data_IF_632475408688
#
_entry.id   IF_632475408688
#
_cell.length_a   1.000
_cell.length_b   1.000
_cell.length_c   1.000
_cell.angle_alpha   90.00
_cell.angle_beta   90.00
_cell.angle_gamma   90.00
#
_symmetry.space_group_name_H-M   'P 1'
#
loop_
_entity.id
_entity.type
_entity.pdbx_description
1 polymer ?
#
# COMPACT_ATOMS: atom_id res chain seq x y z
N UNK A 1 42.33 -35.08 -0.30
CA UNK A 1 41.31 -35.29 -0.92
C UNK A 1 39.76 -34.67 -0.99
N UNK A 2 39.50 -33.85 -1.48
CA UNK A 2 38.06 -33.19 -1.33
C UNK A 2 36.95 -33.89 -1.83
N UNK A 3 35.67 -34.56 -1.24
CA UNK A 3 34.90 -35.11 -1.31
C UNK A 3 33.86 -34.05 -2.36
N UNK A 4 33.60 -34.74 -3.06
CA UNK A 4 32.48 -34.01 -4.28
C UNK A 4 30.63 -34.24 -3.52
N UNK A 5 30.60 -33.51 -2.44
CA UNK A 5 29.37 -33.53 -2.60
C UNK A 5 28.33 -33.43 -3.90
N UNK A 6 28.11 -34.18 -4.34
CA UNK A 6 27.16 -34.27 -5.31
C UNK A 6 26.03 -34.29 -4.84
N UNK A 7 25.36 -33.04 -5.09
CA UNK A 7 24.30 -32.54 -5.55
C UNK A 7 23.21 -33.22 -6.17
N UNK A 8 22.53 -34.06 -6.01
CA UNK A 8 21.52 -34.67 -6.66
C UNK A 8 20.48 -33.70 -6.94
N UNK A 9 20.61 -33.59 -8.40
CA UNK A 9 19.37 -32.50 -9.41
C UNK A 9 18.60 -33.52 -9.04
N UNK A 10 17.84 -33.01 -8.02
CA UNK A 10 15.92 -33.20 -7.61
C UNK A 10 15.65 -32.13 -9.07
N UNK A 11 15.11 -33.03 -10.46
CA UNK A 11 13.82 -32.19 -10.88
C UNK A 11 13.12 -31.46 -10.26
N UNK A 12 12.41 -30.28 -10.15
CA UNK A 12 11.12 -29.94 -9.22
C UNK A 12 10.36 -30.85 -9.76
N UNK A 13 9.43 -31.30 -8.54
CA UNK A 13 8.60 -32.23 -8.87
C UNK A 13 7.50 -30.58 -9.50
N UNK A 14 7.05 -31.47 -10.56
CA UNK A 14 6.27 -30.15 -11.14
C UNK A 14 5.06 -30.17 -10.56
N UNK A 15 5.08 -29.04 -9.42
CA UNK A 15 3.52 -29.15 -8.55
C UNK A 15 2.36 -28.76 -9.45
N UNK A 16 1.53 -29.33 -9.09
CA UNK A 16 0.08 -29.13 -9.71
C UNK A 16 -0.33 -27.05 -10.03
N UNK A 17 -0.99 -26.86 -10.48
CA UNK A 17 -1.59 -25.13 -10.68
C UNK A 17 -2.63 -25.66 -9.54
N UNK A 18 -2.49 -24.40 -8.40
CA UNK A 18 -3.23 -24.46 -7.82
C UNK A 18 -4.79 -23.46 -8.03
N UNK A 19 -4.53 -23.51 -9.52
CA UNK A 19 -6.05 -22.71 -9.78
C UNK A 19 -7.27 -23.96 -10.43
N UNK A 20 -6.78 -25.30 -9.92
CA UNK A 20 -7.49 -25.95 -10.39
C UNK A 20 -7.49 -26.65 -11.85
N UNK A 21 -6.57 -26.13 -12.83
CA UNK A 21 -6.59 -26.05 -14.18
C UNK A 21 -5.39 -27.98 -14.30
N UNK A 22 -5.99 -28.35 -15.48
CA UNK A 22 -5.44 -29.72 -16.07
C UNK A 22 -3.85 -29.23 -16.55
N UNK A 23 -3.24 -28.08 -16.50
CA UNK A 23 -2.37 -28.04 -17.56
C UNK A 23 -0.92 -28.19 -16.58
N UNK A 24 -0.34 -28.94 -17.53
CA UNK A 24 1.51 -28.76 -16.33
C UNK A 24 2.12 -27.49 -16.54
N UNK A 25 2.25 -27.40 -15.05
CA UNK A 25 2.85 -26.01 -14.88
C UNK A 25 4.34 -25.85 -15.70
N UNK A 26 4.99 -24.70 -15.73
CA UNK A 26 6.32 -24.37 -16.00
C UNK A 26 7.64 -24.00 -15.48
N UNK A 27 6.29 -23.09 -13.47
CA UNK A 27 7.24 -22.03 -13.35
C UNK A 27 6.73 -22.31 -11.80
N UNK A 28 7.44 -22.38 -10.47
CA UNK A 28 7.24 -22.25 -9.43
C UNK A 28 7.80 -21.31 -8.62
N UNK A 29 6.73 -21.29 -7.87
CA UNK A 29 7.06 -19.56 -7.52
C UNK A 29 6.75 -20.20 -5.87
N UNK A 30 7.74 -19.65 -4.92
CA UNK A 30 7.51 -19.74 -3.67
C UNK A 30 7.13 -18.22 -2.88
N UNK A 31 6.36 -18.79 -2.10
CA UNK A 31 5.75 -17.37 -1.02
C UNK A 31 6.55 -17.47 0.26
N UNK A 32 6.68 -16.14 0.59
CA UNK A 32 7.80 -15.19 1.71
C UNK A 32 7.35 -16.93 3.28
N UNK A 33 6.55 -17.23 3.41
CA UNK A 33 6.28 -17.92 4.28
C UNK A 33 6.45 -19.60 4.18
N UNK A 34 7.06 -19.93 2.75
CA UNK A 34 7.44 -21.04 2.07
C UNK A 34 6.89 -22.05 1.48
N UNK A 35 5.63 -21.57 1.43
CA UNK A 35 4.76 -22.57 0.77
C UNK A 35 5.25 -22.50 -0.87
N UNK A 36 4.88 -23.50 -1.61
CA UNK A 36 5.18 -23.45 -3.08
C UNK A 36 3.92 -23.74 -4.07
N UNK A 37 4.11 -23.03 -5.36
CA UNK A 37 2.80 -23.11 -6.25
C UNK A 37 3.17 -23.49 -7.89
N UNK A 38 2.82 -24.46 -8.09
CA UNK A 38 2.59 -23.97 -9.60
C UNK A 38 2.06 -23.36 -10.21
N UNK A 39 2.74 -22.84 -11.55
CA UNK A 39 2.21 -21.22 -11.90
C UNK A 39 2.53 -21.58 -13.63
N UNK A 40 2.18 -20.74 -14.67
CA UNK A 40 2.05 -20.80 -15.54
C UNK A 40 2.65 -19.50 -16.01
N UNK A 41 3.98 -19.36 -16.78
CA UNK A 41 4.86 -17.81 -16.57
C UNK A 41 3.98 -17.33 -17.70
N UNK A 42 3.41 -17.88 -18.85
CA UNK A 42 2.80 -17.20 -20.02
C UNK A 42 1.25 -16.30 -19.55
N UNK A 43 0.64 -17.87 -18.44
CA UNK A 43 -0.59 -16.52 -17.54
C UNK A 43 -0.22 -15.54 -17.03
N UNK A 44 0.78 -15.22 -16.46
CA UNK A 44 1.34 -14.18 -15.45
C UNK A 44 1.44 -13.09 -15.92
N UNK A 45 2.39 -13.51 -17.35
CA UNK A 45 2.59 -12.52 -18.41
C UNK A 45 1.87 -11.75 -18.91
N UNK A 46 0.83 -12.42 -18.89
CA UNK A 46 -0.61 -11.94 -19.98
C UNK A 46 -1.33 -10.73 -19.10
N UNK A 47 -0.91 -10.81 -18.06
CA UNK A 47 -1.80 -9.69 -16.29
C UNK A 47 -0.16 -8.67 -16.42
N UNK A 48 0.88 -9.23 -16.32
CA UNK A 48 2.00 -8.40 -15.56
C UNK A 48 3.26 -8.46 -16.43
N UNK A 49 4.06 -7.21 -17.11
CA UNK A 49 5.43 -7.35 -16.96
C UNK A 49 6.31 -7.90 -16.12
N UNK A 50 5.97 -7.96 -15.02
CA UNK A 50 6.63 -7.87 -13.36
C UNK A 50 6.93 -9.67 -13.71
N UNK A 51 6.37 -10.40 -14.14
CA UNK A 51 6.51 -12.36 -14.53
C UNK A 51 7.35 -12.52 -15.14
N UNK A 52 8.99 -13.38 -15.22
CA UNK A 52 9.40 -13.86 -15.90
C UNK A 52 8.76 -14.52 -16.82
N UNK A 53 9.17 -14.70 -18.65
CA UNK A 53 8.71 -15.92 -19.32
C UNK A 53 9.38 -16.95 -19.71
N UNK A 54 8.89 -18.38 -19.22
CA UNK A 54 10.08 -19.33 -19.04
C UNK A 54 11.12 -19.70 -20.58
N UNK A 55 10.63 -19.14 -21.58
CA UNK A 55 11.09 -18.76 -23.07
C UNK A 55 12.08 -18.30 -22.76
N UNK A 56 12.39 -17.05 -22.12
CA UNK A 56 13.42 -16.30 -21.95
C UNK A 56 15.13 -16.28 -21.22
N UNK A 57 15.23 -17.63 -20.99
CA UNK A 57 16.47 -18.38 -20.27
C UNK A 57 16.12 -18.53 -18.79
N UNK A 58 14.63 -18.65 -18.21
CA UNK A 58 14.49 -18.96 -16.82
C UNK A 58 14.49 -20.54 -16.80
N UNK A 59 15.58 -21.17 -16.46
CA UNK A 59 15.83 -22.66 -16.37
C UNK A 59 14.68 -22.87 -15.78
N UNK A 60 13.50 -23.97 -16.14
CA UNK A 60 12.49 -24.33 -15.63
C UNK A 60 12.55 -25.15 -14.32
N UNK A 61 13.41 -25.39 -13.53
CA UNK A 61 13.83 -25.34 -12.27
C UNK A 61 14.66 -24.48 -11.31
N UNK A 62 14.30 -23.47 -11.98
CA UNK A 62 14.45 -22.20 -10.71
C UNK A 62 12.86 -22.04 -10.36
N UNK A 63 13.49 -21.71 -8.72
CA UNK A 63 11.72 -21.33 -8.01
C UNK A 63 12.04 -20.13 -7.83
N UNK A 64 11.26 -18.97 -7.91
CA UNK A 64 11.26 -17.77 -7.73
C UNK A 64 10.46 -17.26 -6.49
N UNK A 65 11.18 -16.62 -5.82
CA UNK A 65 10.76 -16.21 -4.23
C UNK A 65 10.10 -14.79 -4.56
N UNK A 66 8.80 -15.06 -3.82
CA UNK A 66 8.00 -14.22 -4.03
C UNK A 66 8.00 -13.28 -2.01
N UNK A 67 7.77 -12.03 -1.86
CA UNK A 67 7.58 -11.08 -1.07
C UNK A 67 6.44 -11.47 -0.06
N UNK A 68 5.41 -12.25 -1.06
CA UNK A 68 3.94 -12.16 -0.71
C UNK A 68 3.91 -13.27 0.06
N UNK A 69 3.08 -13.58 0.98
CA UNK A 69 2.40 -14.86 1.95
C UNK A 69 1.85 -15.72 0.62
N UNK A 70 1.38 -16.84 1.41
CA UNK A 70 1.13 -18.30 0.81
C UNK A 70 -0.32 -17.86 0.47
N UNK A 71 -1.32 -17.19 1.16
CA UNK A 71 -2.65 -16.65 0.92
C UNK A 71 -3.06 -15.63 -0.32
N UNK A 72 -1.88 -14.58 -0.65
CA UNK A 72 -1.72 -13.74 -1.38
C UNK A 72 -1.47 -14.35 -2.56
N UNK A 73 -0.77 -14.76 -2.71
CA UNK A 73 0.03 -15.94 -3.86
C UNK A 73 -0.30 -16.79 -4.40
N UNK A 74 -1.47 -17.18 -4.12
CA UNK A 74 -2.83 -18.11 -4.27
C UNK A 74 -4.06 -17.43 -4.90
N UNK A 75 -4.24 -16.07 -3.95
CA UNK A 75 -5.11 -15.52 -4.92
C UNK A 75 -4.69 -14.77 -6.06
N UNK A 76 -3.61 -14.01 -6.43
CA UNK A 76 -2.71 -13.91 -7.62
C UNK A 76 -2.94 -15.04 -8.97
N UNK A 77 -2.45 -16.06 -8.20
CA UNK A 77 -2.34 -17.07 -9.18
C UNK A 77 -4.01 -17.14 -9.93
N UNK A 78 -5.04 -17.44 -8.79
CA UNK A 78 -6.49 -18.01 -8.75
C UNK A 78 -7.41 -16.74 -9.89
N UNK A 79 -7.14 -15.02 -9.68
CA UNK A 79 -7.20 -14.12 -10.53
C UNK A 79 -6.50 -14.18 -11.52
N UNK A 80 -5.45 -14.20 -12.29
CA UNK A 80 -4.76 -14.57 -13.47
C UNK A 80 -4.83 -15.97 -14.22
N UNK A 81 -6.26 -16.87 -13.84
CA UNK A 81 -6.41 -17.75 -14.15
C UNK A 81 -7.64 -17.00 -15.03
N UNK A 82 -8.11 -17.48 -16.27
CA UNK A 82 -9.45 -17.24 -16.69
C UNK A 82 -10.70 -17.94 -16.04
N UNK A 83 -10.50 -18.36 -14.47
CA UNK A 83 -11.76 -19.24 -14.18
C UNK A 83 -12.67 -18.11 -13.05
N UNK A 84 -13.92 -18.57 -13.09
CA UNK A 84 -14.67 -17.83 -12.63
C UNK A 84 -14.13 -17.39 -11.07
N UNK A 85 -14.00 -15.91 -11.05
CA UNK A 85 -13.91 -15.12 -9.99
C UNK A 85 -14.76 -15.86 -8.89
N UNK A 86 -13.72 -16.02 -7.79
CA UNK A 86 -13.93 -16.65 -6.21
C UNK A 86 -14.95 -15.00 -6.39
N UNK A 87 -15.79 -14.85 -5.19
CA UNK A 87 -16.75 -13.58 -4.87
C UNK A 87 -15.80 -12.75 -4.17
N UNK A 88 -15.85 -11.63 -4.58
CA UNK A 88 -14.51 -10.92 -4.02
C UNK A 88 -15.27 -9.96 -2.80
N UNK A 89 -16.79 -10.46 -2.89
CA UNK A 89 -17.59 -9.67 -1.54
C UNK A 89 -16.98 -10.33 -0.07
N UNK A 90 -16.20 -11.62 -0.38
CA UNK A 90 -15.71 -12.14 0.66
C UNK A 90 -13.94 -11.91 1.36
N UNK A 91 -13.81 -10.87 0.46
CA UNK A 91 -12.28 -11.32 0.73
C UNK A 91 -12.23 -10.45 2.30
N UNK A 92 -11.29 -11.11 3.77
CA UNK A 92 -11.22 -10.06 4.75
C UNK A 92 -10.70 -9.70 4.27
N UNK A 93 -10.72 -8.05 5.00
CA UNK A 93 -10.14 -7.06 4.58
C UNK A 93 -8.44 -6.87 4.98
N UNK A 94 -8.19 -8.09 5.99
CA UNK A 94 -6.85 -7.90 5.88
C UNK A 94 -6.16 -8.99 4.73
N UNK A 95 -6.23 -9.63 4.08
CA UNK A 95 -6.64 -10.30 2.67
C UNK A 95 -6.62 -8.66 1.53
N UNK A 96 -7.42 -8.69 1.93
CA UNK A 96 -7.92 -7.39 0.37
C UNK A 96 -6.83 -6.11 0.93
N UNK A 97 -6.23 -6.20 1.83
CA UNK A 97 -5.50 -5.05 1.64
C UNK A 97 -3.85 -5.39 1.38
N UNK A 98 -3.31 -6.78 1.79
CA UNK A 98 -2.23 -7.41 1.17
C UNK A 98 -1.81 -7.73 -0.26
N UNK A 99 -3.48 -8.15 -0.97
CA UNK A 99 -3.98 -8.43 -2.24
C UNK A 99 -3.62 -6.74 -3.03
N UNK A 100 -4.43 -5.89 -2.60
CA UNK A 100 -4.64 -4.77 -3.12
C UNK A 100 -2.58 -4.16 -3.31
N UNK A 101 -1.58 -4.21 -2.33
CA UNK A 101 -0.28 -3.88 -2.36
C UNK A 101 0.20 -4.92 -3.29
N UNK A 102 -0.13 -6.21 -3.29
CA UNK A 102 0.73 -6.97 -3.68
C UNK A 102 0.44 -6.65 -5.48
N UNK A 103 -0.99 -6.79 -6.02
CA UNK A 103 -1.22 -6.11 -7.51
C UNK A 103 -0.74 -4.58 -7.96
N UNK A 104 -0.64 -3.80 -7.29
CA UNK A 104 0.70 -2.42 -7.49
C UNK A 104 1.24 -2.82 -7.54
N UNK A 105 2.00 -3.32 -6.34
CA UNK A 105 3.69 -3.96 -6.76
C UNK A 105 4.12 -4.76 -8.14
N UNK A 106 2.91 -5.89 -8.41
CA UNK A 106 3.39 -6.18 -9.75
C UNK A 106 2.50 -5.76 -11.08
N UNK A 107 2.23 -4.33 -10.65
CA UNK A 107 1.08 -3.85 -12.22
C UNK A 107 -0.11 -4.77 -12.61
N UNK A 108 -0.71 -5.34 -11.82
CA UNK A 108 -1.75 -6.12 -12.42
C UNK A 108 -3.14 -5.21 -12.11
N UNK A 109 -3.13 -4.57 -13.94
CA UNK A 109 -4.62 -3.96 -13.67
C UNK A 109 -6.07 -4.05 -13.70
N UNK A 110 -6.40 -5.28 -13.76
CA UNK A 110 -7.73 -5.92 -13.86
C UNK A 110 -7.59 -6.04 -12.09
N UNK A 111 -6.61 -6.76 -11.11
CA UNK A 111 -6.70 -6.79 -10.05
C UNK A 111 -6.56 -5.64 -8.99
N UNK A 112 -5.87 -4.63 -9.78
CA UNK A 112 -5.84 -3.05 -8.98
C UNK A 112 -7.17 -2.66 -9.03
N UNK A 113 -8.25 -2.69 -10.32
CA UNK A 113 -9.04 -2.37 -10.28
C UNK A 113 -10.44 -2.90 -9.24
N UNK A 114 -9.92 -4.12 -9.69
CA UNK A 114 -11.05 -4.67 -8.19
C UNK A 114 -10.73 -4.22 -7.14
N UNK A 115 -9.50 -4.61 -6.24
CA UNK A 115 -9.00 -4.03 -5.06
C UNK A 115 -9.27 -2.12 -5.00
N UNK A 116 -9.21 -1.32 -5.80
CA UNK A 116 -9.55 0.04 -5.93
C UNK A 116 -11.39 0.23 -5.07
N UNK A 117 -11.85 -0.50 -5.92
CA UNK A 117 -13.56 -0.64 -5.75
C UNK A 117 -14.01 -1.24 -4.55
N UNK A 118 -12.80 -2.53 -4.25
CA UNK A 118 -13.14 -3.07 -2.76
C UNK A 118 -13.22 -2.17 -1.84
N UNK A 119 -11.64 -1.17 -2.04
CA UNK A 119 -11.09 -0.35 -1.10
C UNK A 119 -12.16 0.68 -0.82
N UNK A 120 -12.93 1.13 -1.67
CA UNK A 120 -14.17 2.16 -1.73
C UNK A 120 -15.16 1.93 -0.58
N UNK A 121 -15.11 0.38 -0.81
CA UNK A 121 -16.57 0.08 -0.31
C UNK A 121 -16.26 -0.16 1.42
N UNK A 122 -15.17 -0.44 1.61
CA UNK A 122 -14.49 -0.77 3.22
C UNK A 122 -13.94 0.40 3.70
N UNK A 123 -13.85 1.56 3.04
CA UNK A 123 -13.35 3.11 3.54
C UNK A 123 -14.32 3.45 4.87
N UNK A 124 -15.56 3.42 4.93
CA UNK A 124 -16.17 3.64 6.60
C UNK A 124 -16.00 2.69 7.51
N UNK A 125 -15.36 1.34 7.14
CA UNK A 125 -14.58 0.63 8.16
C UNK A 125 -13.62 0.75 8.95
N UNK A 126 -12.96 0.72 7.83
CA UNK A 126 -11.04 0.80 7.71
C UNK A 126 -10.51 2.41 7.31
N UNK A 127 -11.05 3.65 7.60
CA UNK A 127 -10.66 4.62 7.20
C UNK A 127 -9.29 5.24 7.00
N UNK A 128 -8.46 4.66 8.06
CA UNK A 128 -6.93 4.91 8.08
C UNK A 128 -6.02 4.07 7.32
N UNK A 129 -6.89 2.90 6.82
CA UNK A 129 -5.85 2.15 6.30
C UNK A 129 -6.23 2.26 4.87
N UNK A 130 -7.40 2.63 4.65
CA UNK A 130 -7.64 2.82 3.09
C UNK A 130 -7.37 4.20 2.83
N UNK A 131 -7.01 5.13 3.43
CA UNK A 131 -6.69 6.58 2.99
C UNK A 131 -4.97 6.56 2.92
N UNK A 132 -4.46 5.37 3.49
CA UNK A 132 -2.91 5.21 3.51
C UNK A 132 -2.68 4.81 2.10
N UNK A 133 -3.64 3.57 1.98
CA UNK A 133 -3.54 2.79 0.27
C UNK A 133 -3.98 4.03 -0.90
N UNK A 134 -4.52 4.90 -0.77
CA UNK A 134 -5.10 5.90 -1.42
C UNK A 134 -3.89 6.93 -1.42
N UNK A 135 -3.35 7.19 -0.35
CA UNK A 135 -2.35 7.98 -0.57
C UNK A 135 -1.09 7.45 -1.45
N UNK A 136 -0.92 6.56 -1.16
CA UNK A 136 0.56 5.26 -1.47
C UNK A 136 0.79 5.18 -2.96
N UNK A 137 -1.03 5.18 -3.51
CA UNK A 137 -1.06 4.57 -5.04
C UNK A 137 -2.04 6.03 -5.59
N UNK A 138 -1.79 7.13 -5.46
CA UNK A 138 -2.18 8.01 -5.83
C UNK A 138 -4.01 8.09 -6.46
N UNK A 139 -5.04 7.14 -5.29
CA UNK A 139 -6.30 7.08 -5.44
C UNK A 139 -6.67 8.36 -4.91
N UNK A 140 -6.33 10.05 -5.43
CA UNK A 140 -7.48 10.97 -4.86
C UNK A 140 -8.81 10.85 -4.48
N UNK A 141 -9.63 10.03 -5.03
CA UNK A 141 -11.13 9.74 -4.79
C UNK A 141 -11.42 9.16 -3.59
N UNK A 142 -10.52 8.16 -3.52
CA UNK A 142 -11.02 7.25 -2.43
C UNK A 142 -10.22 8.12 -0.81
N UNK A 143 -9.15 8.49 -1.04
CA UNK A 143 -8.04 9.51 -0.34
C UNK A 143 -9.61 10.20 0.43
N UNK A 144 -9.67 11.33 -1.04
CA UNK A 144 -11.23 11.95 -0.13
C UNK A 144 -12.14 11.30 0.50
N UNK A 145 -13.07 10.41 -0.12
CA UNK A 145 -13.61 9.20 0.72
C UNK A 145 -13.53 8.95 1.66
N UNK A 146 -12.47 8.51 2.27
CA UNK A 146 -11.90 7.95 3.43
C UNK A 146 -10.95 9.01 4.64
N UNK A 147 -10.71 10.03 4.05
CA UNK A 147 -10.25 11.09 4.86
C UNK A 147 -11.20 11.96 5.79
N UNK A 148 -12.63 11.73 5.99
CA UNK A 148 -13.52 12.36 7.36
C UNK A 148 -13.46 11.37 8.21
N UNK A 149 -13.36 9.97 7.87
CA UNK A 149 -13.55 8.83 8.90
C UNK A 149 -11.86 8.99 9.56
N UNK A 150 -10.96 9.47 9.10
CA UNK A 150 -9.62 9.27 9.77
C UNK A 150 -9.74 10.70 10.84
N UNK A 151 -10.65 11.42 10.81
CA UNK A 151 -10.88 12.35 11.89
C UNK A 151 -11.42 12.05 13.10
N UNK A 152 -12.11 10.51 13.50
CA UNK A 152 -12.40 10.53 14.56
C UNK A 152 -11.62 9.37 15.58
N UNK A 153 -10.37 9.66 14.61
CA UNK A 153 -9.15 8.52 14.96
C UNK A 153 -8.33 9.26 16.20
N UNK A 154 -7.75 8.73 17.34
CA UNK A 154 -6.80 9.62 18.04
C UNK A 154 -5.75 10.06 17.55
N UNK A 155 -5.70 10.74 17.30
CA UNK A 155 -4.49 12.03 16.95
C UNK A 155 -3.17 11.18 16.85
N UNK A 156 -2.50 11.55 18.32
CA UNK A 156 -1.07 10.39 18.71
C UNK A 156 -1.29 9.52 17.59
N UNK A 157 -2.13 8.67 17.70
CA UNK A 157 -1.70 7.31 17.77
C UNK A 157 -2.57 7.03 15.74
N UNK A 158 -2.47 7.88 15.61
CA UNK A 158 -3.14 8.31 13.63
C UNK A 158 -1.64 8.52 13.03
N UNK A 159 -1.01 9.51 13.77
CA UNK A 159 0.25 10.35 13.50
C UNK A 159 0.93 9.26 13.53
N UNK A 160 1.78 8.49 14.70
CA UNK A 160 2.28 7.31 14.69
C UNK A 160 2.36 6.26 13.74
N UNK A 161 0.79 5.69 13.38
CA UNK A 161 0.89 5.22 12.35
C UNK A 161 1.63 5.99 10.60
N UNK A 162 0.88 6.78 10.04
CA UNK A 162 1.45 7.81 9.10
C UNK A 162 2.95 8.36 9.37
N UNK A 163 3.52 8.00 10.58
CA UNK A 163 5.15 8.59 10.31
C UNK A 163 5.92 7.89 9.64
N UNK A 164 5.52 6.77 9.13
CA UNK A 164 6.04 5.51 7.94
C UNK A 164 5.91 6.40 6.66
N UNK A 165 5.24 6.93 6.04
CA UNK A 165 4.79 7.58 5.15
C UNK A 165 4.70 8.96 5.08
N UNK A 166 5.99 10.08 5.07
CA UNK A 166 5.52 11.19 5.35
C UNK A 166 4.72 12.04 4.64
N UNK A 167 4.77 11.75 2.97
CA UNK A 167 3.33 12.58 2.45
C UNK A 167 1.84 12.08 2.24
N UNK A 168 2.05 10.86 2.71
CA UNK A 168 0.71 10.73 3.73
C UNK A 168 0.27 11.71 4.83
N UNK A 169 1.55 11.48 5.69
CA UNK A 169 1.15 11.91 6.73
C UNK A 169 1.22 13.74 6.65
N UNK A 170 1.64 14.10 5.72
CA UNK A 170 1.41 15.73 5.30
C UNK A 170 -0.15 15.48 4.91
N UNK A 171 -0.52 15.19 3.80
CA UNK A 171 -1.68 15.22 3.53
C UNK A 171 -3.00 14.59 4.62
N UNK A 172 -2.61 13.87 5.67
CA UNK A 172 -3.63 14.09 6.48
C UNK A 172 -3.88 15.28 7.56
N UNK A 173 -2.69 15.66 7.90
CA UNK A 173 -2.39 16.98 8.44
C UNK A 173 -3.45 17.92 8.15
N UNK A 174 -3.10 18.17 6.91
CA UNK A 174 -4.03 18.98 5.87
C UNK A 174 -5.34 19.35 5.85
N UNK A 175 -5.82 17.56 5.83
CA UNK A 175 -7.28 17.32 5.86
C UNK A 175 -7.81 17.90 7.41
N UNK A 176 -7.10 17.35 8.42
CA UNK A 176 -7.64 17.56 9.58
C UNK A 176 -7.33 19.16 9.91
N UNK A 177 -6.43 19.68 9.35
CA UNK A 177 -6.21 21.51 9.48
C UNK A 177 -7.19 22.15 9.03
N UNK A 178 -7.98 21.48 7.79
CA UNK A 178 -9.00 22.54 7.00
C UNK A 178 -10.43 22.20 8.04
N UNK A 179 -10.31 21.12 8.72
CA UNK A 179 -11.43 20.30 9.44
C UNK A 179 -11.72 21.37 11.45
N UNK A 180 -10.38 21.91 11.41
CA UNK A 180 -10.36 21.85 13.23
C UNK A 180 -9.87 23.03 13.27
N UNK A 181 -10.84 24.07 13.08
CA UNK A 181 -10.00 25.44 13.14
C UNK A 181 -9.53 25.92 14.96
N UNK A 182 -10.12 24.91 15.61
CA UNK A 182 -9.12 25.27 17.26
C UNK A 182 -8.66 24.38 17.76
N UNK A 183 -8.16 22.80 17.52
CA UNK A 183 -7.18 22.36 18.27
C UNK A 183 -6.07 22.25 17.62
N UNK A 184 -5.59 22.03 16.42
CA UNK A 184 -4.44 21.72 15.80
C UNK A 184 -3.22 22.52 16.20
N UNK A 185 -3.75 24.20 15.94
CA UNK A 185 -2.89 24.98 16.18
C UNK A 185 -2.36 25.22 17.89
N UNK A 186 -2.79 24.59 19.07
CA UNK A 186 -2.55 24.18 20.48
C UNK A 186 -1.48 23.19 20.41
N UNK A 187 -1.75 22.09 19.73
CA UNK A 187 -0.73 21.11 19.65
C UNK A 187 0.54 21.59 18.78
N UNK A 188 0.71 21.66 17.55
CA UNK A 188 1.44 22.65 16.96
C UNK A 188 2.56 23.34 17.50
N UNK A 189 2.01 24.20 18.45
CA UNK A 189 2.73 25.44 19.25
C UNK A 189 3.77 24.46 20.72
N UNK A 190 2.96 23.55 20.74
CA UNK A 190 3.26 22.60 21.86
C UNK A 190 4.55 21.69 21.64
N UNK A 191 4.97 21.18 20.02
CA UNK A 191 5.78 20.35 20.14
C UNK A 191 6.70 20.15 19.46
N UNK A 192 7.74 20.21 20.21
CA UNK A 192 9.30 20.58 19.33
C UNK A 192 9.84 20.28 18.16
N UNK A 193 8.99 18.89 17.45
CA UNK A 193 9.08 18.04 16.18
C UNK A 193 8.43 18.72 15.40
N UNK A 194 7.33 19.74 16.07
CA UNK A 194 6.30 20.28 14.34
C UNK A 194 7.42 21.37 14.03
N UNK A 195 8.70 21.76 14.47
CA UNK A 195 9.01 23.50 13.91
C UNK A 195 9.66 22.75 12.89
N UNK A 196 9.94 21.78 12.75
CA UNK A 196 11.00 20.73 11.47
C UNK A 196 9.70 20.45 10.44
N UNK A 197 8.59 20.06 10.89
CA UNK A 197 7.70 20.33 10.06
C UNK A 197 7.03 21.07 9.34
N UNK A 198 6.39 22.37 10.47
CA UNK A 198 6.39 23.76 10.03
C UNK A 198 7.16 24.44 9.03
N UNK A 199 8.82 23.93 8.78
CA UNK A 199 9.66 24.81 7.87
C UNK A 199 9.64 24.06 6.48
N UNK A 200 9.08 22.93 6.30
CA UNK A 200 9.02 22.14 5.27
C UNK A 200 7.70 22.90 4.42
N UNK A 201 6.14 22.78 5.18
CA UNK A 201 4.93 23.39 5.24
C UNK A 201 5.10 24.64 4.64
N UNK A 202 5.78 25.64 4.80
CA UNK A 202 5.97 26.87 4.68
C UNK A 202 6.32 27.65 3.16
N UNK A 203 6.24 26.51 2.63
CA UNK A 203 7.13 26.46 1.00
C UNK A 203 5.90 26.48 0.12
N UNK A 204 4.83 25.94 0.60
CA UNK A 204 3.33 25.86 -0.69
C UNK A 204 2.62 26.72 -0.22
N UNK A 205 2.34 27.56 -1.50
CA UNK A 205 1.33 28.86 -1.79
C UNK A 205 -0.14 28.80 -0.98
N UNK A 206 -0.20 27.59 -0.30
CA UNK A 206 -1.47 27.33 0.58
C UNK A 206 -1.46 28.29 1.85
N UNK A 207 -0.14 28.10 2.34
CA UNK A 207 -0.02 28.74 3.77
C UNK A 207 -0.26 30.31 3.75
N UNK A 208 0.07 30.96 2.98
CA UNK A 208 -0.35 32.05 2.75
C UNK A 208 -1.81 32.83 3.51
N UNK A 209 -2.57 32.42 3.37
CA UNK A 209 -4.21 32.31 3.44
C UNK A 209 -4.03 31.78 5.02
N UNK A 210 -3.47 30.39 5.77
CA UNK A 210 -3.35 30.14 6.92
C UNK A 210 -2.58 31.35 7.93
N UNK A 211 -1.30 31.83 7.54
CA UNK A 211 -0.78 33.25 8.10
C UNK A 211 -1.79 33.64 8.35
N UNK A 212 -2.28 34.66 8.16
CA UNK A 212 -2.73 36.12 8.24
C UNK A 212 -3.44 35.71 9.19
N UNK A 213 -4.28 34.41 9.37
CA UNK A 213 -5.46 34.23 10.64
C UNK A 213 -4.18 33.95 12.02
N UNK A 214 -4.05 32.80 11.86
CA UNK A 214 -2.23 32.33 12.17
C UNK A 214 -1.67 33.76 13.37
N UNK A 215 -0.79 34.77 12.66
CA UNK A 215 -0.25 35.89 12.85
C UNK A 215 -1.11 36.81 13.72
N UNK A 216 -1.91 36.78 12.95
CA UNK A 216 -3.26 38.14 13.84
C UNK A 216 -3.45 37.36 15.73
N UNK A 217 -3.31 36.23 15.73
CA UNK A 217 -3.62 35.20 16.81
C UNK A 217 -2.47 35.26 17.88
N UNK A 218 -1.11 34.97 17.08
CA UNK A 218 0.17 35.18 17.78
C UNK A 218 0.32 36.63 18.66
N UNK A 219 0.47 36.87 17.34
CA UNK A 219 0.69 38.79 17.81
C UNK A 219 -0.49 39.21 19.04
N UNK A 220 -1.56 38.47 19.04
CA UNK A 220 -2.29 39.20 20.25
C UNK A 220 -1.68 38.18 21.44
N UNK A 221 -1.47 37.30 21.48
CA UNK A 221 -1.22 36.42 22.73
C UNK A 221 -0.45 35.69 23.40
N UNK A 222 0.94 36.65 22.29
CA UNK A 222 2.47 36.90 22.96
C UNK A 222 3.23 37.81 22.94
N UNK A 223 2.55 39.13 22.50
CA UNK A 223 2.72 40.60 22.61
C UNK A 223 4.35 40.14 21.55
N UNK A 224 4.59 39.53 20.52
CA UNK A 224 5.49 39.73 19.50
C UNK A 224 4.86 40.34 18.54
N UNK A 225 5.36 41.37 18.19
CA UNK A 225 5.45 42.27 17.06
C UNK A 225 6.11 41.39 15.90
N UNK A 226 5.49 41.23 14.98
CA UNK A 226 5.59 40.40 14.02
C UNK A 226 5.65 40.96 12.01
N UNK A 227 6.20 42.49 11.88
CA UNK A 227 6.50 42.95 11.36
C UNK A 227 7.30 43.29 10.70
N UNK A 228 8.57 42.01 11.18
CA UNK A 228 9.41 41.93 10.27
C UNK A 228 9.78 40.52 9.56
N UNK A 229 8.60 39.37 9.44
CA UNK A 229 8.92 38.71 8.84
C UNK A 229 8.30 38.85 7.27
#
# INVERSE_FOLDING_TARGET
MAEKVTYKSTTLDILPCEAGCTQKTDLVLESQDGVRFGAHSANLAAFSDAFPVVDSGINANEVVQMTERADVVLLLLQLTHRQRWMRSDKIPFGLLHRLAEAAEKFFIPAIMEMCRIQMETVASKHPLEVFIYACKHSYDDIRDAAAPGTLDLPFESTLRRLSAYPSTCISWVCTYSFSAEDEIFTYIIRSRSAIVMWRHLCNSIVVTRILSTASAFIGKSFGVDLSCL
#
